data_IF_940140672986
#
_entry.id   IF_940140672986
#
_cell.length_a   1.000
_cell.length_b   1.000
_cell.length_c   1.000
_cell.angle_alpha   90.00
_cell.angle_beta   90.00
_cell.angle_gamma   90.00
#
_symmetry.space_group_name_H-M   'P 1'
#
loop_
_entity.id
_entity.type
_entity.pdbx_description
1 polymer ?
#
# COMPACT_ATOMS: atom_id res chain seq x y z
N UNK A 1 -21.72 28.71 27.98
CA UNK A 1 -22.50 27.26 27.77
C UNK A 1 -22.40 26.36 26.89
N UNK A 2 -21.51 26.11 26.43
CA UNK A 2 -20.35 25.18 25.76
C UNK A 2 -20.30 23.70 26.17
N UNK A 3 -20.27 24.13 27.66
CA UNK A 3 -19.92 22.47 28.41
C UNK A 3 -20.71 21.96 28.99
N UNK A 4 -22.11 22.61 29.03
CA UNK A 4 -23.41 22.41 29.73
C UNK A 4 -24.55 21.03 29.25
N UNK A 5 -24.32 21.38 28.05
CA UNK A 5 -25.18 20.24 27.16
C UNK A 5 -24.55 19.38 26.93
N UNK A 6 -23.09 19.06 26.85
CA UNK A 6 -22.59 17.45 26.82
C UNK A 6 -22.28 17.41 28.16
N UNK A 7 -22.40 17.97 29.41
CA UNK A 7 -22.07 17.45 30.46
C UNK A 7 -23.84 16.25 31.07
N UNK A 8 -24.84 17.43 30.56
CA UNK A 8 -26.06 17.06 31.20
C UNK A 8 -26.27 15.59 30.15
N UNK A 9 -26.47 15.34 28.83
CA UNK A 9 -26.45 14.31 28.31
C UNK A 9 -25.61 13.23 28.63
N UNK A 10 -24.40 13.59 29.12
CA UNK A 10 -23.72 12.44 29.28
C UNK A 10 -24.10 11.17 30.10
N UNK A 11 -24.29 10.18 30.29
CA UNK A 11 -24.82 9.07 31.36
C UNK A 11 -23.90 8.00 31.17
N UNK A 12 -23.24 7.49 32.59
CA UNK A 12 -21.94 7.08 32.29
C UNK A 12 -22.52 5.24 32.66
N UNK A 13 -21.74 3.84 31.85
CA UNK A 13 -21.61 2.86 32.38
C UNK A 13 -22.59 2.49 31.55
N UNK A 14 -23.73 2.67 30.85
CA UNK A 14 -24.67 2.78 30.08
C UNK A 14 -24.21 2.05 28.58
N UNK A 15 -25.08 0.71 28.12
CA UNK A 15 -24.99 0.38 26.48
C UNK A 15 -25.26 1.69 25.90
N UNK A 16 -25.18 1.36 24.77
CA UNK A 16 -25.11 2.88 23.71
C UNK A 16 -27.16 2.87 23.24
N UNK A 17 -27.79 2.15 23.60
CA UNK A 17 -29.13 2.03 23.33
C UNK A 17 -29.84 2.78 24.32
N UNK A 18 -29.10 2.19 25.84
CA UNK A 18 -29.70 2.96 27.07
C UNK A 18 -28.83 4.51 27.30
N UNK A 19 -28.15 4.78 26.66
CA UNK A 19 -27.37 6.78 26.51
C UNK A 19 -28.46 7.03 25.42
N UNK A 20 -28.61 6.67 24.42
CA UNK A 20 -29.50 7.11 23.43
C UNK A 20 -30.89 7.66 24.08
N UNK A 21 -32.03 6.40 24.56
CA UNK A 21 -32.87 6.26 25.49
C UNK A 21 -32.85 7.25 26.69
N UNK A 22 -32.01 7.63 27.28
CA UNK A 22 -31.37 8.51 28.29
C UNK A 22 -31.23 10.12 28.70
N UNK A 23 -30.99 9.73 26.84
CA UNK A 23 -30.79 11.52 26.30
C UNK A 23 -32.17 11.93 25.81
N UNK A 24 -32.44 11.36 25.46
CA UNK A 24 -34.22 11.30 25.20
C UNK A 24 -34.66 11.57 26.16
N UNK A 25 -35.00 10.88 27.15
CA UNK A 25 -35.62 11.71 28.54
C UNK A 25 -35.44 12.96 29.13
N UNK A 26 -34.05 13.10 29.04
CA UNK A 26 -33.36 14.10 29.27
C UNK A 26 -33.69 15.23 28.94
N UNK A 27 -34.14 14.96 27.32
CA UNK A 27 -34.78 16.17 26.36
C UNK A 27 -35.67 16.89 27.01
N UNK A 28 -37.08 15.35 26.74
CA UNK A 28 -38.49 15.35 27.19
C UNK A 28 -38.59 15.56 28.31
N UNK A 29 -37.94 15.87 29.21
CA UNK A 29 -37.97 15.79 30.97
C UNK A 29 -37.81 17.63 30.84
N UNK A 30 -36.67 17.60 30.37
CA UNK A 30 -36.88 19.39 30.67
C UNK A 30 -37.59 19.86 29.64
N UNK A 31 -37.96 19.65 28.34
CA UNK A 31 -38.84 20.74 27.49
C UNK A 31 -40.02 20.40 28.41
N UNK A 32 -40.82 19.61 29.51
CA UNK A 32 -41.99 19.44 30.14
C UNK A 32 -41.89 20.69 31.02
N UNK A 33 -40.19 20.58 31.87
CA UNK A 33 -40.21 21.22 33.04
C UNK A 33 -40.38 22.79 32.37
N UNK A 34 -39.68 23.31 31.36
CA UNK A 34 -39.58 24.39 30.53
C UNK A 34 -41.41 24.87 30.42
N UNK A 35 -42.23 23.83 30.03
CA UNK A 35 -43.46 24.17 29.59
C UNK A 35 -44.39 24.58 30.93
N UNK A 36 -43.80 23.60 31.82
CA UNK A 36 -44.60 23.18 33.26
C UNK A 36 -44.15 25.09 33.94
N UNK A 37 -42.93 25.88 33.80
CA UNK A 37 -42.77 27.22 34.00
C UNK A 37 -43.97 27.83 33.41
N UNK A 38 -43.32 27.90 32.25
CA UNK A 38 -43.74 28.89 31.18
C UNK A 38 -45.80 28.91 31.65
N UNK A 39 -46.48 27.98 31.78
CA UNK A 39 -47.69 27.41 31.53
C UNK A 39 -47.96 27.96 33.10
N UNK A 40 -47.70 28.07 33.82
CA UNK A 40 -47.42 28.66 35.81
C UNK A 40 -47.89 30.10 35.75
N UNK A 41 -48.02 30.91 34.82
CA UNK A 41 -48.63 32.17 35.34
C UNK A 41 -49.98 32.28 34.24
N UNK A 42 -49.93 31.40 33.05
CA UNK A 42 -51.00 31.42 32.22
C UNK A 42 -52.68 30.74 33.27
N UNK A 43 -51.85 29.65 34.23
CA UNK A 43 -53.03 28.99 35.02
C UNK A 43 -53.86 30.16 36.17
N UNK A 44 -53.09 31.29 36.45
CA UNK A 44 -53.52 31.64 37.26
C UNK A 44 -54.49 33.41 36.15
N UNK A 45 -54.36 33.44 34.80
CA UNK A 45 -55.10 34.30 34.24
C UNK A 45 -55.95 33.52 33.86
N UNK A 46 -56.03 32.45 33.00
CA UNK A 46 -57.27 31.89 32.22
C UNK A 46 -58.45 30.96 33.14
N UNK A 47 -57.84 30.70 34.21
CA UNK A 47 -58.25 29.81 35.70
C UNK A 47 -58.13 30.12 36.78
N UNK A 48 -58.53 31.44 37.27
CA UNK A 48 -58.56 32.09 38.51
C UNK A 48 -58.54 31.16 39.67
N UNK A 49 -59.70 30.36 39.24
CA UNK A 49 -60.86 29.36 40.46
C UNK A 49 -60.25 28.76 40.64
N UNK A 50 -59.36 27.71 40.02
CA UNK A 50 -58.87 26.16 40.14
C UNK A 50 -57.04 26.37 40.09
N UNK A 51 -56.56 27.95 39.93
CA UNK A 51 -55.10 27.75 40.20
C UNK A 51 -54.80 27.43 41.63
N UNK A 52 -54.87 27.15 42.10
CA UNK A 52 -54.33 26.39 43.43
C UNK A 52 -53.88 25.54 43.22
N UNK A 53 -55.27 24.08 42.57
CA UNK A 53 -54.70 23.28 42.76
C UNK A 53 -53.92 22.67 41.39
N UNK A 54 -54.23 24.00 40.24
CA UNK A 54 -53.63 23.32 39.14
C UNK A 54 -51.53 23.28 39.36
N UNK A 55 -51.26 24.67 40.38
CA UNK A 55 -50.28 25.32 40.86
C UNK A 55 -49.22 23.94 41.36
N UNK A 56 -50.14 23.47 42.22
CA UNK A 56 -49.86 22.37 43.63
C UNK A 56 -49.10 21.03 42.27
N UNK A 57 -50.31 20.45 40.84
CA UNK A 57 -50.09 19.25 40.01
C UNK A 57 -48.56 19.78 39.42
N UNK A 58 -49.12 21.20 38.80
CA UNK A 58 -47.35 21.76 38.47
C UNK A 58 -46.24 21.60 38.56
N UNK A 59 -46.05 21.77 40.84
CA UNK A 59 -45.49 21.83 41.05
C UNK A 59 -44.26 20.09 41.38
N UNK A 60 -45.23 19.81 41.64
CA UNK A 60 -45.26 18.11 41.91
C UNK A 60 -44.72 17.32 40.24
N UNK A 61 -45.17 17.95 38.86
CA UNK A 61 -44.76 17.54 38.17
C UNK A 61 -43.26 18.43 38.02
N UNK A 62 -43.04 19.31 38.47
CA UNK A 62 -41.77 19.99 38.10
C UNK A 62 -40.36 19.05 39.11
N UNK A 63 -40.86 18.66 39.63
CA UNK A 63 -40.57 17.88 41.17
C UNK A 63 -40.08 16.42 40.32
N UNK A 64 -40.75 15.70 39.64
CA UNK A 64 -41.18 14.47 39.36
C UNK A 64 -39.92 14.79 38.21
N UNK A 65 -40.38 15.19 36.83
CA UNK A 65 -39.28 15.50 35.93
C UNK A 65 -38.26 15.72 36.42
N UNK A 66 -37.65 16.40 37.27
CA UNK A 66 -36.34 16.31 37.54
C UNK A 66 -36.06 15.53 38.32
N UNK A 67 -36.51 14.92 39.26
CA UNK A 67 -35.82 13.34 39.57
C UNK A 67 -35.33 12.48 38.25
N UNK A 68 -37.01 12.55 37.27
CA UNK A 68 -36.54 11.64 36.09
C UNK A 68 -34.97 12.62 35.74
N UNK A 69 -34.57 13.38 35.40
CA UNK A 69 -33.23 13.90 35.26
C UNK A 69 -32.38 13.07 35.54
N UNK A 70 -32.60 13.44 36.95
CA UNK A 70 -31.40 12.65 37.40
C UNK A 70 -30.84 11.36 37.80
N UNK A 71 -32.18 10.74 37.70
CA UNK A 71 -32.36 9.19 37.62
C UNK A 71 -31.95 8.97 35.98
N UNK A 72 -32.43 9.24 34.96
CA UNK A 72 -31.37 9.04 33.78
C UNK A 72 -30.08 9.24 33.68
N UNK A 73 -29.60 10.33 34.68
CA UNK A 73 -28.01 11.03 34.51
C UNK A 73 -27.07 9.93 35.64
N UNK A 74 -27.64 9.11 37.15
CA UNK A 74 -27.26 8.00 37.44
C UNK A 74 -27.25 6.55 36.52
N UNK A 75 -27.79 6.53 35.46
CA UNK A 75 -27.98 5.07 34.60
C UNK A 75 -28.79 4.80 34.57
N UNK A 76 -29.81 5.16 35.82
CA UNK A 76 -31.41 4.18 35.67
C UNK A 76 -32.19 4.69 34.72
N UNK A 77 -31.64 4.37 33.59
CA UNK A 77 -32.52 4.73 32.23
C UNK A 77 -33.58 3.66 31.79
N UNK A 78 -33.94 2.88 32.49
CA UNK A 78 -35.42 2.08 32.51
C UNK A 78 -36.32 2.64 33.49
N UNK A 79 -36.15 2.64 35.11
CA UNK A 79 -36.94 3.25 35.78
C UNK A 79 -37.38 5.15 35.64
N UNK A 80 -36.33 5.32 35.04
CA UNK A 80 -36.23 7.39 34.90
C UNK A 80 -37.34 6.49 33.69
N UNK A 81 -37.63 5.94 32.71
CA UNK A 81 -38.55 5.95 31.47
C UNK A 81 -39.95 5.68 31.92
N UNK A 82 -39.47 4.70 32.85
CA UNK A 82 -40.88 4.16 33.46
C UNK A 82 -41.87 5.31 34.25
N UNK A 83 -40.69 5.75 35.29
CA UNK A 83 -41.20 7.18 35.81
C UNK A 83 -41.79 8.20 35.22
N UNK A 84 -41.38 8.65 33.82
CA UNK A 84 -41.93 9.57 32.79
C UNK A 84 -43.05 9.47 32.44
N UNK A 85 -43.16 7.83 31.95
CA UNK A 85 -44.46 7.81 31.12
C UNK A 85 -45.84 7.22 32.03
N UNK A 86 -45.42 7.38 33.71
CA UNK A 86 -46.35 6.81 34.23
C UNK A 86 -46.76 8.22 35.06
N UNK A 87 -46.12 9.27 34.98
CA UNK A 87 -46.57 10.67 35.94
C UNK A 87 -47.11 11.23 34.16
N UNK A 88 -46.51 11.09 33.40
CA UNK A 88 -47.32 11.64 31.96
C UNK A 88 -49.04 11.16 31.80
N UNK A 89 -49.05 10.02 32.01
CA UNK A 89 -50.34 9.24 32.14
C UNK A 89 -51.26 9.51 32.94
N UNK A 90 -51.01 9.05 34.37
CA UNK A 90 -51.64 9.24 35.50
C UNK A 90 -51.82 11.05 35.26
N UNK A 91 -51.37 11.87 34.65
CA UNK A 91 -51.56 13.29 34.63
C UNK A 91 -52.62 13.32 33.77
N UNK A 92 -53.14 12.83 32.47
CA UNK A 92 -54.30 12.40 31.53
C UNK A 92 -55.51 11.67 31.94
N UNK A 93 -54.94 10.67 32.84
CA UNK A 93 -56.15 9.90 32.95
C UNK A 93 -56.86 10.68 34.33
N UNK A 94 -56.23 11.75 35.10
CA UNK A 94 -57.42 12.38 35.89
C UNK A 94 -57.81 13.32 35.48
N UNK A 95 -57.96 13.86 33.58
CA UNK A 95 -58.88 14.72 33.61
C UNK A 95 -60.35 14.67 33.53
N UNK A 96 -60.30 13.13 33.20
CA UNK A 96 -61.97 12.95 33.74
C UNK A 96 -62.88 13.51 34.85
N UNK A 97 -62.13 13.58 35.77
CA UNK A 97 -62.01 14.49 37.65
C UNK A 97 -62.41 15.75 37.75
N UNK A 98 -61.86 16.30 36.73
CA UNK A 98 -61.48 17.53 36.41
C UNK A 98 -62.89 18.49 37.06
N UNK A 99 -62.77 19.17 38.25
CA UNK A 99 -63.84 19.67 39.33
C UNK A 99 -64.88 20.81 38.34
N UNK A 100 -64.24 21.34 36.72
CA UNK A 100 -65.14 21.84 36.13
C UNK A 100 -65.02 20.77 34.47
N UNK A 101 -64.67 20.14 34.63
CA UNK A 101 -64.82 19.36 33.26
C UNK A 101 -65.93 19.00 32.12
N UNK A 102 -66.65 19.23 31.39
CA UNK A 102 -67.48 19.07 30.66
C UNK A 102 -67.77 17.65 30.09
N UNK A 103 -68.89 16.84 29.90
CA UNK A 103 -69.03 15.54 29.46
C UNK A 103 -68.33 15.35 28.10
N UNK A 104 -68.42 16.40 26.99
CA UNK A 104 -67.17 16.18 26.22
C UNK A 104 -65.71 16.39 26.29
N UNK A 105 -64.94 16.85 27.26
CA UNK A 105 -63.82 17.06 27.96
C UNK A 105 -63.47 15.01 28.11
N UNK A 106 -64.48 14.42 29.30
CA UNK A 106 -64.58 13.43 29.91
C UNK A 106 -64.34 12.51 28.62
N UNK A 107 -65.05 12.17 27.40
CA UNK A 107 -64.85 11.75 26.24
C UNK A 107 -63.73 11.69 25.48
N UNK A 108 -63.12 13.07 25.27
CA UNK A 108 -62.01 13.60 24.44
C UNK A 108 -60.91 13.10 25.02
N UNK A 109 -60.64 13.72 26.35
CA UNK A 109 -59.07 13.05 27.09
C UNK A 109 -58.71 11.96 26.55
N UNK A 110 -59.67 10.87 26.88
CA UNK A 110 -58.62 9.45 26.55
C UNK A 110 -58.00 9.64 25.28
N UNK A 111 -58.21 9.98 24.08
CA UNK A 111 -57.51 10.51 22.98
C UNK A 111 -56.12 11.00 23.01
N UNK A 112 -55.90 11.61 24.38
CA UNK A 112 -54.46 12.29 24.54
C UNK A 112 -53.53 11.20 25.07
N UNK A 113 -54.14 9.66 25.86
CA UNK A 113 -52.88 8.27 26.00
C UNK A 113 -52.22 7.70 25.03
N UNK A 114 -52.86 8.10 23.24
CA UNK A 114 -51.84 8.17 22.36
C UNK A 114 -50.23 8.75 22.70
N UNK A 115 -50.32 10.21 22.67
CA UNK A 115 -49.08 10.88 23.11
C UNK A 115 -48.18 9.97 24.03
N UNK A 116 -48.52 9.01 25.00
CA UNK A 116 -47.97 8.24 26.21
C UNK A 116 -47.43 6.96 25.52
N UNK A 117 -48.09 6.29 24.70
CA UNK A 117 -47.55 5.46 23.67
C UNK A 117 -46.54 5.84 23.19
N UNK A 118 -47.03 6.78 22.31
CA UNK A 118 -45.67 6.94 21.55
C UNK A 118 -44.55 7.63 21.87
N UNK A 119 -44.63 8.48 23.45
CA UNK A 119 -43.19 8.75 23.94
C UNK A 119 -42.77 7.31 24.72
N UNK A 120 -43.86 6.53 24.89
CA UNK A 120 -43.20 5.04 25.33
C UNK A 120 -42.29 4.36 24.53
N UNK A 121 -42.69 4.39 23.03
CA UNK A 121 -42.06 3.87 21.79
C UNK A 121 -40.49 4.25 22.05
N UNK A 122 -40.06 6.02 22.55
CA UNK A 122 -38.83 6.60 22.20
C UNK A 122 -38.00 6.15 23.48
N UNK A 123 -38.79 6.26 24.35
CA UNK A 123 -37.97 6.18 25.98
C UNK A 123 -37.54 4.73 26.30
N UNK A 124 -39.16 4.01 26.08
CA UNK A 124 -38.89 2.47 26.77
C UNK A 124 -38.31 1.51 25.48
N UNK A 125 -38.21 0.27 26.05
CA UNK A 125 -38.00 -1.09 25.37
C UNK A 125 -39.55 -1.29 24.39
N UNK A 126 -39.61 -1.36 23.01
CA UNK A 126 -40.60 -1.77 22.74
C UNK A 126 -41.35 -2.60 22.96
N UNK A 127 -40.69 -3.89 23.83
CA UNK A 127 -41.98 -4.79 24.50
C UNK A 127 -42.30 -4.25 25.78
N UNK A 128 -42.30 -3.04 26.35
CA UNK A 128 -42.81 -2.44 27.49
C UNK A 128 -44.36 -1.47 26.90
N UNK A 129 -44.09 -1.18 25.51
CA UNK A 129 -45.45 -0.26 25.22
C UNK A 129 -46.39 -1.12 25.21
N UNK A 130 -46.61 -2.69 25.21
CA UNK A 130 -47.68 -3.29 25.89
C UNK A 130 -48.22 -3.18 27.26
N UNK A 131 -46.99 -2.65 28.06
CA UNK A 131 -46.95 -2.96 29.20
C UNK A 131 -48.19 -1.44 29.70
N UNK A 132 -47.87 -0.14 29.27
CA UNK A 132 -48.40 0.89 29.02
C UNK A 132 -49.48 1.06 28.54
N UNK A 133 -49.92 0.25 27.33
CA UNK A 133 -51.18 0.15 26.96
C UNK A 133 -52.42 -0.61 27.84
N UNK A 134 -51.76 -1.56 28.60
CA UNK A 134 -52.58 -2.53 29.69
C UNK A 134 -52.79 -1.20 30.78
N UNK A 135 -51.85 -0.27 30.93
CA UNK A 135 -51.68 0.67 32.15
C UNK A 135 -52.97 1.94 31.62
N UNK A 136 -52.74 2.38 30.59
CA UNK A 136 -53.56 3.10 29.73
C UNK A 136 -55.07 2.43 30.17
N UNK A 137 -55.43 1.88 29.76
CA UNK A 137 -56.85 0.80 29.70
C UNK A 137 -57.09 0.75 30.75
N UNK A 138 -56.47 0.06 31.58
CA UNK A 138 -57.08 -0.41 32.95
C UNK A 138 -57.22 1.05 33.94
N UNK A 139 -56.21 2.07 33.72
CA UNK A 139 -56.51 3.60 34.30
C UNK A 139 -57.45 4.02 33.38
N UNK A 140 -58.02 3.98 32.61
CA UNK A 140 -59.05 4.82 31.53
C UNK A 140 -60.09 4.39 32.18
N UNK A 141 -60.69 2.76 32.17
CA UNK A 141 -61.48 2.33 32.78
C UNK A 141 -61.94 2.58 34.18
N UNK A 142 -61.13 2.51 35.24
CA UNK A 142 -61.09 3.07 36.51
C UNK A 142 -62.03 4.72 36.30
N UNK A 143 -60.71 5.60 35.31
CA UNK A 143 -60.83 6.59 35.42
C UNK A 143 -62.44 6.99 35.54
N UNK A 144 -62.95 6.68 34.31
CA UNK A 144 -64.63 6.94 33.87
C UNK A 144 -65.41 6.12 34.98
N UNK A 145 -65.16 4.62 35.67
CA UNK A 145 -66.21 4.14 36.62
C UNK A 145 -65.84 5.11 37.86
N UNK A 146 -64.76 5.82 38.71
CA UNK A 146 -64.86 6.71 39.55
C UNK A 146 -65.32 8.03 39.22
N UNK A 147 -65.47 8.95 37.72
CA UNK A 147 -65.80 9.51 37.18
C UNK A 147 -67.14 9.52 36.62
N UNK A 148 -67.66 8.51 37.83
CA UNK A 148 -69.72 8.22 37.25
C UNK A 148 -69.75 8.34 35.36
N UNK A 149 -68.78 8.25 34.62
CA UNK A 149 -69.49 8.38 33.20
C UNK A 149 -69.55 6.90 32.78
N UNK A 150 -70.87 6.53 32.34
CA UNK A 150 -71.60 5.26 31.87
C UNK A 150 -70.93 4.11 30.89
N UNK A 151 -70.47 3.57 31.07
CA UNK A 151 -69.73 2.42 30.15
C UNK A 151 -70.40 1.62 29.08
N UNK A 152 -70.43 1.93 27.60
CA UNK A 152 -71.18 1.83 26.96
C UNK A 152 -72.55 1.60 26.62
N UNK A 153 -72.89 3.00 27.31
CA UNK A 153 -74.60 2.84 27.84
C UNK A 153 -75.22 3.35 26.40
N UNK A 154 -74.63 4.54 25.84
CA UNK A 154 -75.25 4.87 25.06
C UNK A 154 -74.52 4.77 23.60
N UNK A 155 -75.17 5.14 22.52
CA UNK A 155 -74.48 4.81 21.30
C UNK A 155 -73.41 6.31 20.70
N UNK A 156 -73.65 7.13 21.02
CA UNK A 156 -72.13 8.37 21.55
C UNK A 156 -71.12 7.62 22.28
N UNK A 157 -71.48 7.32 23.67
CA UNK A 157 -70.43 7.12 24.58
C UNK A 157 -69.78 5.89 24.39
N UNK A 158 -70.61 4.74 23.69
CA UNK A 158 -70.00 3.68 23.08
C UNK A 158 -69.07 3.74 21.92
N UNK A 159 -70.05 4.69 20.78
CA UNK A 159 -68.59 5.06 19.63
C UNK A 159 -67.69 5.54 20.13
N UNK A 160 -67.33 6.41 20.85
CA UNK A 160 -66.37 7.38 21.40
C UNK A 160 -65.22 6.77 22.59
N UNK A 161 -65.69 5.44 23.74
CA UNK A 161 -64.86 5.16 24.33
C UNK A 161 -64.52 3.96 23.32
N UNK A 162 -65.38 3.16 22.47
CA UNK A 162 -64.44 2.11 21.87
C UNK A 162 -63.39 2.96 20.71
N UNK A 163 -64.00 4.11 19.91
CA UNK A 163 -63.06 4.77 19.24
C UNK A 163 -61.45 4.93 19.65
N UNK A 164 -61.55 5.08 21.22
CA UNK A 164 -60.45 5.56 21.89
C UNK A 164 -59.64 4.38 22.47
N UNK A 165 -60.45 3.39 22.74
CA UNK A 165 -59.40 2.20 22.83
C UNK A 165 -59.39 1.55 21.91
N UNK A 166 -59.58 1.27 20.96
CA UNK A 166 -59.23 0.86 19.57
C UNK A 166 -57.67 1.68 18.68
N UNK A 167 -58.14 2.79 19.09
CA UNK A 167 -56.84 3.96 18.76
C UNK A 167 -55.55 4.17 19.61
N UNK A 168 -55.89 3.17 20.62
CA UNK A 168 -54.75 2.77 21.51
C UNK A 168 -53.90 2.02 21.39
N UNK A 169 -54.82 0.79 20.77
CA UNK A 169 -54.06 -0.49 20.42
C UNK A 169 -53.71 -0.12 19.42
N UNK A 170 -54.33 0.21 18.36
CA UNK A 170 -53.61 0.13 17.42
C UNK A 170 -51.94 1.50 16.95
N UNK A 171 -52.18 2.49 18.34
CA UNK A 171 -51.04 3.27 18.42
C UNK A 171 -50.18 2.35 18.83
N UNK A 172 -49.93 1.78 19.79
CA UNK A 172 -49.15 0.49 20.60
C UNK A 172 -48.49 -0.30 19.65
N UNK A 173 -49.49 -0.88 18.91
CA UNK A 173 -49.55 -2.15 17.80
C UNK A 173 -48.30 -0.99 16.87
N UNK A 174 -48.08 0.05 16.50
CA UNK A 174 -47.47 0.92 15.56
C UNK A 174 -46.10 1.31 16.23
N UNK A 175 -46.33 1.42 17.14
CA UNK A 175 -45.28 2.12 18.02
C UNK A 175 -44.24 0.75 18.43
N UNK A 176 -44.59 -0.18 18.67
CA UNK A 176 -44.33 -1.87 19.05
C UNK A 176 -43.23 -2.27 17.38
N UNK A 177 -43.73 -2.21 16.41
CA UNK A 177 -44.07 -2.88 15.46
C UNK A 177 -42.47 -1.39 14.94
N UNK A 178 -42.77 -0.48 14.18
CA UNK A 178 -41.68 0.53 14.41
C UNK A 178 -40.65 0.56 15.00
N UNK A 179 -40.99 0.19 16.28
CA UNK A 179 -39.48 0.62 17.64
C UNK A 179 -38.93 -0.63 17.51
N UNK A 180 -39.35 -1.80 16.95
CA UNK A 180 -38.56 -3.25 16.58
C UNK A 180 -37.91 -2.92 15.23
N UNK A 181 -38.69 -2.89 14.17
CA UNK A 181 -38.08 -2.44 13.29
C UNK A 181 -36.75 -1.40 13.54
N UNK A 182 -36.49 -0.48 13.88
CA UNK A 182 -35.74 0.78 13.84
C UNK A 182 -34.31 -0.07 14.71
N UNK A 183 -34.97 -0.51 15.42
CA UNK A 183 -33.97 -1.35 16.43
C UNK A 183 -32.86 -2.31 15.87
N UNK A 184 -33.75 -2.93 15.16
CA UNK A 184 -32.82 -4.11 14.52
C UNK A 184 -32.23 -3.28 13.20
N UNK A 185 -32.73 -2.83 12.15
CA UNK A 185 -32.07 -1.99 11.00
C UNK A 185 -30.93 -1.04 11.71
N UNK A 186 -30.80 -0.31 13.21
CA UNK A 186 -30.15 0.30 13.52
C UNK A 186 -28.30 -0.39 13.67
N UNK A 187 -29.21 -1.93 14.87
CA UNK A 187 -28.12 -2.99 14.91
C UNK A 187 -27.26 -3.24 13.93
N UNK A 188 -27.98 -3.83 13.04
CA UNK A 188 -27.89 -4.18 11.47
C UNK A 188 -26.53 -2.96 10.53
N UNK A 189 -27.15 -1.85 10.57
CA UNK A 189 -26.00 -0.91 9.92
C UNK A 189 -25.34 -0.39 11.08
N UNK A 190 -25.48 -0.80 12.00
CA UNK A 190 -23.95 -0.72 13.04
C UNK A 190 -22.70 -2.05 13.04
N UNK A 191 -23.51 -3.08 12.88
CA UNK A 191 -22.81 -4.41 12.17
C UNK A 191 -22.17 -3.84 10.78
N UNK A 192 -22.61 -3.63 10.07
CA UNK A 192 -21.92 -3.38 9.24
C UNK A 192 -21.23 -2.11 8.68
N UNK A 193 -21.00 -1.44 9.80
CA UNK A 193 -20.50 -0.33 10.24
C UNK A 193 -18.96 -0.47 10.46
N UNK A 194 -19.58 -1.39 11.58
CA UNK A 194 -17.93 -1.73 12.24
C UNK A 194 -17.01 -2.83 11.13
N UNK A 195 -17.96 -3.62 10.54
CA UNK A 195 -17.03 -4.50 9.58
C UNK A 195 -16.51 -3.84 8.82
N UNK A 196 -16.66 -2.75 7.86
CA UNK A 196 -16.14 -1.83 7.50
C UNK A 196 -14.88 -0.53 7.66
N UNK A 197 -14.97 -0.84 8.88
CA UNK A 197 -14.11 -0.06 9.68
C UNK A 197 -12.86 -1.11 9.75
N UNK A 198 -12.92 -2.43 10.46
CA UNK A 198 -11.97 -3.60 10.41
C UNK A 198 -11.14 -4.10 9.10
N UNK A 199 -12.23 -4.07 7.54
CA UNK A 199 -11.86 -3.95 6.16
C UNK A 199 -10.67 -2.79 6.42
N UNK A 200 -11.03 -1.35 6.60
CA UNK A 200 -10.18 -0.62 5.94
C UNK A 200 -9.06 -0.39 7.10
N UNK A 201 -8.84 -0.60 8.23
CA UNK A 201 -7.93 -1.08 9.27
C UNK A 201 -6.75 -2.34 8.58
N UNK A 202 -7.08 -3.12 7.96
CA UNK A 202 -6.66 -4.08 7.26
C UNK A 202 -6.16 -3.79 6.04
N UNK A 203 -6.58 -2.99 4.95
CA UNK A 203 -6.19 -2.69 3.92
C UNK A 203 -5.43 -1.40 3.90
N UNK A 204 -5.32 -1.04 5.21
CA UNK A 204 -4.74 0.18 5.67
C UNK A 204 -2.86 -0.63 6.01
N UNK A 205 -2.61 -1.91 6.49
CA UNK A 205 -1.95 -2.00 8.05
C UNK A 205 -1.36 -3.16 6.11
N UNK A 206 -1.95 -3.57 5.50
CA UNK A 206 -1.57 -4.52 4.06
C UNK A 206 -0.98 -3.23 3.06
N UNK A 207 -1.35 -1.98 2.85
CA UNK A 207 -0.80 -1.01 2.31
C UNK A 207 0.49 -1.02 2.78
N UNK A 208 0.47 -0.44 3.53
CA UNK A 208 2.08 0.01 4.55
C UNK A 208 2.71 -0.98 4.54
N UNK A 209 2.75 -2.21 4.35
CA UNK A 209 3.43 -3.58 4.68
C UNK A 209 3.91 -3.85 3.08
N UNK A 210 2.74 -3.83 2.54
CA UNK A 210 3.66 -3.48 0.90
C UNK A 210 4.47 -2.37 0.59
N UNK A 211 4.02 -1.20 0.93
CA UNK A 211 5.21 -0.01 0.60
C UNK A 211 6.55 -0.41 1.24
N UNK A 212 6.28 -0.98 2.59
CA UNK A 212 7.42 -1.13 3.07
C UNK A 212 8.71 -2.39 2.31
N UNK A 213 7.74 -3.37 1.80
CA UNK A 213 8.12 -4.11 0.69
C UNK A 213 9.15 -3.82 -0.40
N UNK A 214 8.09 -2.92 -0.93
CA UNK A 214 8.68 -2.11 -1.88
C UNK A 214 9.83 -1.30 -1.95
N UNK A 215 9.92 -0.59 -1.03
CA UNK A 215 11.35 0.39 -0.35
C UNK A 215 12.11 -0.57 -0.09
N UNK A 216 12.18 -1.50 0.53
CA UNK A 216 12.92 -2.46 0.71
C UNK A 216 13.88 -3.43 -0.44
N UNK A 217 12.77 -4.17 -1.46
CA UNK A 217 13.53 -4.46 -3.00
C UNK A 217 13.99 -3.23 -3.43
N UNK A 218 13.41 -1.81 -3.42
CA UNK A 218 14.04 -1.53 -4.57
C UNK A 218 15.10 -0.42 -3.93
N UNK A 219 15.68 -0.82 -2.74
CA UNK A 219 17.06 0.09 -2.34
C UNK A 219 17.69 -1.83 -2.53
N UNK A 220 17.34 -2.47 -2.44
CA UNK A 220 18.57 -3.81 -2.02
C UNK A 220 18.56 -3.91 -3.79
N UNK A 221 17.88 -3.83 -4.81
CA UNK A 221 18.19 -3.69 -6.29
C UNK A 221 19.08 -2.45 -6.62
N UNK A 222 19.16 -1.73 -6.14
CA UNK A 222 20.18 -0.12 -5.92
C UNK A 222 21.50 -0.79 -5.66
N UNK A 223 21.60 -1.39 -4.91
CA UNK A 223 22.78 -1.89 -3.94
C UNK A 223 23.29 -2.88 -5.05
N UNK A 224 22.22 -4.21 -5.27
CA UNK A 224 22.78 -4.88 -6.16
C UNK A 224 23.56 -4.20 -7.88
N UNK A 225 22.95 -3.24 -8.43
CA UNK A 225 23.15 -2.28 -9.48
C UNK A 225 24.43 -1.82 -9.31
N UNK A 226 24.71 -0.84 -8.19
CA UNK A 226 25.91 -0.52 -7.62
C UNK A 226 26.94 -1.40 -7.67
N UNK A 227 27.24 -2.62 -6.79
CA UNK A 227 28.20 -3.43 -6.80
C UNK A 227 28.61 -4.02 -7.96
N UNK A 228 27.27 -4.89 -9.17
CA UNK A 228 27.43 -5.08 -10.27
C UNK A 228 28.61 -3.77 -11.50
N UNK A 229 28.16 -2.38 -11.35
CA UNK A 229 28.90 -1.20 -12.17
C UNK A 229 30.33 -1.65 -11.22
N UNK A 230 30.52 -1.29 -10.05
CA UNK A 230 31.73 -1.80 -9.73
C UNK A 230 32.56 -2.68 -10.08
N UNK A 231 32.16 -3.85 -10.47
CA UNK A 231 32.65 -5.18 -10.99
C UNK A 231 32.93 -4.95 -12.23
N UNK A 232 32.02 -4.49 -13.39
CA UNK A 232 32.09 -4.21 -14.26
C UNK A 232 33.41 -3.40 -14.68
N UNK A 233 33.03 -2.20 -13.59
CA UNK A 233 34.41 -0.85 -14.35
C UNK A 233 35.87 -1.95 -13.83
N UNK A 234 35.69 -2.48 -12.88
CA UNK A 234 36.76 -2.95 -12.36
C UNK A 234 37.88 -4.03 -13.55
N UNK A 235 36.86 -5.39 -13.73
CA UNK A 235 36.77 -5.88 -15.27
C UNK A 235 37.20 -5.42 -16.19
N UNK A 236 36.36 -3.83 -16.54
CA UNK A 236 37.13 -3.45 -17.88
C UNK A 236 38.68 -2.97 -17.48
N UNK A 237 39.13 -2.43 -16.42
CA UNK A 237 40.49 -2.00 -15.95
C UNK A 237 41.40 -2.85 -15.96
N UNK A 238 41.17 -4.04 -15.35
CA UNK A 238 41.86 -5.94 -15.75
C UNK A 238 41.83 -5.83 -17.02
N UNK A 239 41.25 -5.98 -18.20
CA UNK A 239 41.22 -5.95 -19.15
C UNK A 239 41.95 -4.76 -19.92
N UNK A 240 41.75 -3.52 -19.64
CA UNK A 240 42.86 -2.62 -20.13
C UNK A 240 44.39 -3.13 -20.16
N UNK A 241 44.53 -3.14 -18.79
CA UNK A 241 46.06 -3.58 -18.29
C UNK A 241 46.59 -4.74 -18.79
N UNK A 242 45.19 -5.71 -19.01
CA UNK A 242 45.97 -6.96 -19.46
C UNK A 242 46.59 -6.81 -21.25
N UNK A 243 45.53 -5.76 -21.89
CA UNK A 243 45.80 -5.62 -23.11
C UNK A 243 47.37 -4.25 -23.26
N UNK A 244 47.13 -3.47 -22.62
CA UNK A 244 48.60 -2.83 -22.33
C UNK A 244 50.27 -3.81 -22.06
N UNK A 245 49.55 -5.20 -20.94
CA UNK A 245 50.85 -6.21 -21.11
C UNK A 245 50.99 -6.87 -22.59
N UNK A 246 50.07 -7.15 -22.83
CA UNK A 246 49.79 -7.82 -24.41
C UNK A 246 50.51 -7.38 -25.68
N UNK A 247 50.27 -6.09 -25.09
CA UNK A 247 51.03 -4.77 -26.64
C UNK A 247 52.66 -4.77 -26.01
N UNK A 248 52.81 -4.16 -24.96
CA UNK A 248 54.15 -4.36 -24.61
C UNK A 248 55.25 -5.66 -24.82
N UNK A 249 54.49 -7.06 -24.83
CA UNK A 249 55.25 -8.00 -25.36
C UNK A 249 55.19 -8.47 -26.59
N UNK A 250 54.27 -7.70 -27.22
CA UNK A 250 54.54 -7.69 -28.62
C UNK A 250 55.68 -7.09 -29.55
N UNK A 251 55.52 -6.01 -28.72
CA UNK A 251 56.97 -4.90 -29.24
C UNK A 251 57.95 -5.22 -28.60
N UNK A 252 58.16 -6.48 -28.00
CA UNK A 252 59.65 -6.92 -27.66
C UNK A 252 59.60 -8.54 -28.29
N UNK A 253 58.42 -8.81 -29.43
CA UNK A 253 58.81 -10.20 -30.02
C UNK A 253 59.38 -10.49 -31.18
N UNK A 254 59.76 -9.29 -32.00
CA UNK A 254 60.15 -9.46 -33.07
C UNK A 254 62.03 -8.50 -33.56
N UNK A 255 62.94 -8.55 -32.89
CA UNK A 255 64.16 -8.08 -32.94
C UNK A 255 64.98 -8.29 -34.79
N UNK A 256 64.82 -7.36 -35.13
CA UNK A 256 65.69 -7.77 -36.40
C UNK A 256 67.62 -7.39 -35.86
N UNK A 257 68.24 -7.60 -36.15
CA UNK A 257 69.62 -7.61 -34.87
C UNK A 257 70.66 -7.28 -35.87
N UNK A 258 71.37 -5.90 -35.74
CA UNK A 258 72.40 -5.95 -36.69
C UNK A 258 73.74 -6.78 -35.99
N UNK A 259 74.45 -7.76 -36.72
CA UNK A 259 75.64 -8.05 -36.19
C UNK A 259 76.56 -7.70 -36.85
N UNK A 260 76.64 -6.35 -37.54
CA UNK A 260 77.84 -5.82 -38.26
C UNK A 260 77.30 -4.86 -39.07
N UNK A 261 78.07 -3.85 -39.42
CA UNK A 261 77.42 -2.90 -40.33
C UNK A 261 76.63 -2.95 -41.40
N UNK A 262 76.77 -3.80 -42.19
CA UNK A 262 75.94 -4.18 -43.27
C UNK A 262 75.06 -5.55 -42.91
N UNK A 263 75.10 -6.50 -41.89
CA UNK A 263 74.51 -7.13 -41.63
C UNK A 263 73.58 -7.69 -40.39
N UNK A 264 72.45 -8.07 -41.11
CA UNK A 264 71.09 -8.17 -40.20
C UNK A 264 70.58 -9.61 -39.84
N UNK A 265 70.40 -10.20 -38.67
CA UNK A 265 70.21 -11.58 -37.99
C UNK A 265 68.46 -10.88 -37.95
N UNK A 266 67.94 -11.99 -38.30
CA UNK A 266 65.76 -11.96 -37.93
C UNK A 266 65.56 -13.27 -37.65
N UNK A 267 65.88 -13.69 -36.05
CA UNK A 267 65.11 -14.91 -35.17
C UNK A 267 63.83 -14.80 -35.47
N UNK A 268 63.38 -15.94 -35.74
CA UNK A 268 61.82 -16.48 -35.91
C UNK A 268 61.79 -17.35 -34.72
N UNK A 269 61.18 -17.18 -33.70
CA UNK A 269 60.48 -17.64 -32.23
C UNK A 269 59.19 -18.02 -32.09
N UNK A 270 58.75 -18.92 -31.72
CA UNK A 270 57.10 -19.21 -31.27
C UNK A 270 56.36 -19.63 -32.96
N UNK A 271 54.75 -19.54 -32.64
CA UNK A 271 54.51 -19.79 -33.51
C UNK A 271 54.32 -18.51 -34.51
N UNK A 272 54.31 -18.41 -35.61
CA UNK A 272 54.05 -17.62 -36.59
C UNK A 272 52.61 -17.55 -37.18
N UNK A 273 51.62 -16.30 -37.37
CA UNK A 273 50.53 -16.20 -37.83
C UNK A 273 51.22 -14.92 -38.78
N UNK A 274 49.56 -14.78 -40.30
CA UNK A 274 49.68 -13.90 -41.16
C UNK A 274 49.79 -12.20 -40.64
N UNK A 275 49.34 -11.71 -39.33
CA UNK A 275 49.79 -10.33 -38.64
C UNK A 275 51.01 -10.42 -38.36
N UNK A 276 51.74 -11.41 -37.43
CA UNK A 276 52.86 -11.35 -37.11
C UNK A 276 54.01 -10.81 -38.49
N UNK A 277 53.63 -11.88 -39.55
CA UNK A 277 54.65 -11.73 -40.31
C UNK A 277 54.66 -10.53 -40.99
N UNK A 278 53.62 -10.26 -41.43
CA UNK A 278 53.24 -8.24 -41.44
C UNK A 278 54.34 -7.49 -41.00
N UNK A 279 54.20 -7.62 -39.81
CA UNK A 279 54.80 -6.69 -38.79
C UNK A 279 56.26 -7.29 -38.82
N UNK A 280 56.40 -7.50 -39.02
CA UNK A 280 58.17 -8.66 -39.47
C UNK A 280 58.41 -7.94 -40.64
N UNK A 281 58.06 -8.41 -41.63
CA UNK A 281 58.09 -7.80 -42.89
C UNK A 281 58.39 -6.34 -43.09
N UNK A 282 57.61 -5.46 -42.60
CA UNK A 282 57.80 -3.98 -42.02
C UNK A 282 59.15 -3.98 -41.47
N UNK A 283 59.45 -4.29 -40.54
CA UNK A 283 60.51 -4.18 -39.63
C UNK A 283 61.70 -4.63 -40.25
N UNK A 284 62.19 -5.65 -41.02
CA UNK A 284 63.13 -5.97 -41.89
C UNK A 284 63.29 -5.27 -42.78
N UNK A 285 62.20 -5.00 -43.36
CA UNK A 285 62.33 -3.68 -44.51
C UNK A 285 63.13 -2.55 -43.94
N UNK A 286 62.23 -1.69 -42.96
CA UNK A 286 62.88 -0.09 -42.51
C UNK A 286 64.07 -0.54 -41.61
N UNK A 287 65.03 -1.68 -41.20
CA UNK A 287 66.15 -1.92 -40.79
C UNK A 287 67.47 -2.00 -41.92
N UNK A 288 66.89 -2.89 -42.70
CA UNK A 288 67.65 -3.34 -44.00
C UNK A 288 67.43 -1.69 -44.74
N UNK A 289 66.71 -0.77 -44.95
CA UNK A 289 67.04 0.69 -45.26
C UNK A 289 67.85 1.14 -44.59
N UNK A 290 67.74 1.63 -43.34
CA UNK A 290 68.05 2.34 -42.02
C UNK A 290 69.74 1.72 -42.02
N UNK A 291 70.15 0.52 -42.38
CA UNK A 291 71.11 -0.13 -42.20
C UNK A 291 72.08 0.10 -43.32
N UNK A 292 71.70 0.01 -44.50
CA UNK A 292 71.99 -0.22 -46.12
C UNK A 292 72.71 -1.65 -46.07
N UNK A 293 71.76 -2.75 -45.40
CA UNK A 293 72.01 -4.00 -45.02
C UNK A 293 72.87 -4.52 -46.30
N UNK A 294 73.37 -5.09 -46.38
CA UNK A 294 73.46 -6.59 -48.19
C UNK A 294 73.36 -7.69 -47.72
N UNK A 295 73.24 -8.05 -46.42
CA UNK A 295 72.76 -9.10 -46.04
C UNK A 295 71.90 -9.90 -44.35
N UNK A 296 71.09 -10.53 -45.24
CA UNK A 296 69.61 -10.74 -44.46
C UNK A 296 69.82 -12.41 -43.61
N UNK A 297 69.76 -12.49 -42.60
CA UNK A 297 70.05 -14.15 -42.04
C UNK A 297 68.59 -13.76 -41.24
N UNK A 298 67.62 -15.05 -41.96
CA UNK A 298 65.87 -15.10 -41.50
C UNK A 298 66.61 -16.54 -40.80
N UNK A 299 66.51 -16.77 -39.05
CA UNK A 299 66.60 -18.00 -38.71
C UNK A 299 65.19 -18.32 -38.16
N UNK A 300 65.32 -19.86 -38.91
CA UNK A 300 63.81 -20.53 -38.92
C UNK A 300 63.78 -21.59 -37.62
N UNK A 301 65.10 -21.46 -36.87
CA UNK A 301 65.04 -23.05 -35.95
C UNK A 301 64.05 -22.87 -34.88
N UNK A 302 63.54 -21.49 -34.68
CA UNK A 302 62.79 -21.34 -33.67
C UNK A 302 61.10 -21.61 -34.08
N UNK A 303 61.30 -21.75 -35.11
CA UNK A 303 59.40 -22.04 -35.71
C UNK A 303 59.15 -23.68 -36.07
N UNK A 304 58.11 -24.28 -35.17
CA UNK A 304 58.19 -25.82 -34.96
C UNK A 304 56.86 -26.23 -36.20
N UNK A 305 56.17 -25.18 -36.67
CA UNK A 305 55.55 -25.47 -37.93
C UNK A 305 55.33 -24.30 -38.73
N UNK A 306 55.51 -24.61 -40.39
CA UNK A 306 54.48 -23.53 -41.09
C UNK A 306 53.90 -24.39 -42.38
N UNK A 307 52.95 -23.44 -42.15
CA UNK A 307 51.61 -23.97 -42.66
C UNK A 307 51.92 -22.95 -43.95
N UNK A 308 50.74 -23.30 -44.99
CA UNK A 308 50.70 -22.65 -46.58
C UNK A 308 51.15 -21.25 -46.41
N UNK A 309 49.97 -20.70 -45.63
CA UNK A 309 50.13 -18.71 -45.33
C UNK A 309 51.30 -18.32 -44.96
N UNK A 310 52.01 -19.16 -43.76
CA UNK A 310 53.03 -18.72 -43.47
C UNK A 310 54.20 -18.51 -44.31
N UNK A 311 54.17 -19.72 -44.95
CA UNK A 311 55.11 -19.80 -46.12
C UNK A 311 54.94 -19.32 -47.34
N UNK A 312 54.56 -18.79 -47.47
CA UNK A 312 53.95 -17.59 -48.89
C UNK A 312 54.30 -16.38 -48.08
N UNK A 313 53.98 -15.75 -46.97
CA UNK A 313 54.58 -14.50 -46.39
C UNK A 313 55.90 -14.72 -46.14
N UNK A 314 56.84 -15.46 -45.53
CA UNK A 314 58.28 -15.88 -45.76
C UNK A 314 58.87 -15.28 -47.00
N UNK A 315 58.27 -15.90 -47.79
CA UNK A 315 58.57 -15.38 -49.44
C UNK A 315 58.62 -14.30 -50.02
N UNK A 316 57.18 -13.78 -49.69
CA UNK A 316 57.46 -12.26 -49.79
C UNK A 316 58.35 -11.17 -49.05
N UNK A 317 58.77 -11.59 -47.90
CA UNK A 317 59.87 -11.16 -47.28
C UNK A 317 60.77 -11.36 -47.43
N UNK A 318 61.53 -12.25 -48.28
CA UNK A 318 62.71 -12.55 -49.06
C UNK A 318 62.77 -11.77 -50.48
N UNK A 319 61.95 -11.82 -50.95
CA UNK A 319 61.84 -11.14 -51.86
C UNK A 319 61.54 -9.67 -52.23
N UNK A 320 60.63 -9.42 -51.38
CA UNK A 320 60.95 -7.49 -50.72
C UNK A 320 62.12 -7.06 -50.17
N UNK A 321 63.46 -7.93 -49.50
CA UNK A 321 64.77 -8.09 -49.44
C UNK A 321 65.64 -7.74 -50.29
N UNK A 322 65.47 -9.06 -51.40
CA UNK A 322 66.07 -8.71 -52.43
C UNK A 322 65.77 -8.09 -53.32
N UNK A 323 64.11 -6.96 -53.47
CA UNK A 323 64.35 -5.48 -54.53
C UNK A 323 64.98 -4.88 -53.16
N UNK A 324 65.31 -4.46 -52.73
CA UNK A 324 66.20 -3.33 -51.63
C UNK A 324 67.65 -3.85 -52.02
N UNK A 325 68.12 -5.27 -52.51
CA UNK A 325 69.35 -4.90 -52.56
C UNK A 325 70.05 -5.89 -51.63
N UNK A 326 69.08 -6.27 -50.64
CA UNK A 326 69.84 -7.28 -49.85
C UNK A 326 69.75 -8.68 -49.73
N UNK A 327 71.04 -10.06 -49.83
CA UNK A 327 71.05 -11.20 -50.01
C UNK A 327 70.35 -11.71 -48.82
N UNK A 328 68.93 -12.38 -48.97
CA UNK A 328 68.85 -13.23 -47.67
C UNK A 328 69.28 -14.54 -47.79
N UNK A 329 69.51 -15.12 -46.90
CA UNK A 329 69.97 -16.31 -46.35
C UNK A 329 68.99 -17.43 -45.42
N UNK A 330 68.33 -18.35 -45.32
CA UNK A 330 67.97 -18.88 -44.75
C UNK A 330 68.56 -19.49 -43.54
N UNK A 331 68.04 -20.13 -42.67
CA UNK A 331 68.61 -20.62 -41.74
C UNK A 331 67.92 -21.43 -40.64
N UNK A 332 68.37 -22.82 -40.80
CA UNK A 332 67.63 -23.32 -39.53
C UNK A 332 66.43 -24.19 -39.61
N UNK A 333 66.06 -24.68 -41.28
CA UNK A 333 65.19 -25.46 -41.60
C UNK A 333 65.06 -26.65 -41.19
N UNK A 334 64.34 -27.34 -40.38
CA UNK A 334 64.05 -28.65 -40.13
C UNK A 334 63.52 -29.40 -41.41
N UNK A 335 63.85 -30.60 -41.10
CA UNK A 335 63.23 -31.63 -42.46
C UNK A 335 62.28 -31.59 -42.80
N UNK A 336 61.20 -31.32 -41.55
CA UNK A 336 59.65 -31.22 -41.63
C UNK A 336 59.17 -29.73 -42.38
N UNK A 337 59.82 -28.70 -41.99
CA UNK A 337 59.52 -27.65 -42.48
C UNK A 337 60.35 -27.54 -44.14
N UNK A 338 61.46 -27.94 -44.70
CA UNK A 338 61.77 -28.72 -46.10
C UNK A 338 60.71 -29.23 -46.94
N UNK A 339 60.29 -30.36 -46.13
CA UNK A 339 59.58 -31.07 -46.83
C UNK A 339 58.15 -30.40 -47.07
N UNK A 340 57.32 -29.72 -46.37
CA UNK A 340 56.32 -28.62 -46.37
C UNK A 340 56.26 -27.20 -47.58
N UNK A 341 58.32 -26.52 -47.20
CA UNK A 341 58.24 -25.70 -48.65
C UNK A 341 58.03 -26.37 -49.72
N UNK A 342 58.71 -27.55 -50.25
CA UNK A 342 59.13 -28.24 -51.62
C UNK A 342 57.61 -28.86 -51.83
N UNK A 343 56.40 -29.59 -50.85
CA UNK A 343 55.25 -29.53 -51.28
C UNK A 343 54.43 -28.46 -51.79
N UNK A 344 54.58 -27.69 -50.99
CA UNK A 344 54.04 -25.93 -51.56
C UNK A 344 54.11 -25.61 -52.84
N UNK A 345 55.26 -26.23 -53.68
CA UNK A 345 56.16 -26.06 -54.75
C UNK A 345 56.28 -24.35 -54.96
N UNK A 346 56.93 -24.43 -53.68
CA UNK A 346 57.95 -23.13 -53.56
C UNK A 346 59.02 -22.90 -53.97
N UNK A 347 59.70 -22.03 -54.96
CA UNK A 347 61.10 -21.88 -56.14
C UNK A 347 62.39 -21.38 -54.75
N UNK A 348 62.92 -22.14 -53.75
CA UNK A 348 63.97 -21.32 -53.43
C UNK A 348 65.36 -21.70 -53.97
N UNK A 349 65.37 -21.84 -55.58
CA UNK A 349 66.78 -22.00 -55.90
C UNK A 349 67.63 -20.56 -55.94
N UNK A 350 67.05 -19.06 -56.10
CA UNK A 350 67.13 -18.06 -55.72
C UNK A 350 67.69 -17.98 -54.19
N UNK A 351 67.58 -18.88 -53.07
CA UNK A 351 67.84 -18.18 -51.66
C UNK A 351 68.75 -19.22 -50.81
N UNK A 352 69.78 -18.39 -50.78
CA UNK A 352 70.86 -19.22 -50.00
C UNK A 352 70.19 -19.69 -48.53
N UNK A 353 70.66 -21.34 -48.60
CA UNK A 353 70.34 -21.92 -47.12
C UNK A 353 71.35 -22.41 -46.07
N UNK A 354 71.39 -22.56 -44.95
CA UNK A 354 72.14 -23.11 -44.12
C UNK A 354 71.59 -23.93 -43.08
N UNK A 355 72.30 -24.57 -42.47
CA UNK A 355 71.97 -25.79 -41.21
C UNK A 355 71.58 -25.15 -40.02
N UNK A 356 72.55 -24.02 -39.66
CA UNK A 356 73.01 -22.81 -38.64
C UNK A 356 73.38 -21.83 -38.98
N UNK A 357 72.95 -21.07 -38.04
CA UNK A 357 73.17 -19.52 -38.32
C UNK A 357 74.96 -19.40 -38.23
N UNK A 358 75.82 -19.67 -37.39
CA UNK A 358 76.77 -19.95 -37.64
C UNK A 358 77.79 -20.59 -39.07
N UNK A 359 77.15 -21.48 -39.44
CA UNK A 359 77.52 -21.77 -40.92
C UNK A 359 77.03 -21.19 -41.62
N UNK A 360 76.24 -20.12 -41.63
CA UNK A 360 75.80 -19.12 -42.51
C UNK A 360 76.71 -17.71 -42.62
N UNK A 361 77.20 -17.55 -41.43
CA UNK A 361 77.85 -16.63 -40.87
C UNK A 361 79.55 -16.62 -41.50
N UNK A 362 79.89 -17.94 -41.24
CA UNK A 362 81.18 -18.38 -41.50
C UNK A 362 81.50 -17.99 -43.10
N UNK A 363 80.42 -19.12 -43.78
CA UNK A 363 80.60 -18.68 -45.48
C UNK A 363 80.58 -17.42 -45.34
N UNK A 364 79.55 -16.45 -45.46
CA UNK A 364 79.61 -14.68 -45.62
C UNK A 364 81.08 -14.60 -45.47
N UNK A 365 81.76 -14.70 -44.23
CA UNK A 365 83.46 -14.12 -44.20
C UNK A 365 84.20 -14.68 -45.02
N UNK A 366 84.16 -16.20 -46.02
CA UNK A 366 85.14 -16.31 -46.78
C UNK A 366 84.93 -15.68 -47.89
N UNK A 367 83.50 -15.31 -48.25
CA UNK A 367 82.73 -14.36 -50.11
C UNK A 367 83.49 -13.03 -49.45
N UNK A 368 83.46 -12.43 -48.31
CA UNK A 368 83.68 -10.85 -48.26
C UNK A 368 85.01 -10.69 -47.96
N UNK A 369 86.04 -11.78 -47.74
CA UNK A 369 87.45 -11.64 -47.75
C UNK A 369 88.19 -12.12 -48.78
N UNK A 370 87.96 -11.68 -50.08
CA UNK A 370 88.19 -11.66 -51.37
C UNK A 370 88.59 -10.30 -51.87
#
# INVERSE_FOLDING_TARGET
>A
MRGLVPWLLHIPNVDEDEQRRGQVIIVLALLINIITILSTPLVFIVTPQSALPLLFINIAGFVIYTAVIVLSRIGQVYWSGALFVITITSLILTIPFGIQTDRITSYTSPFFLIFTLLVAGMVLRPIWVWAVLIFNVSGLLVSWWLAGIPLFSGELEQTLQTAAIFLQIGTALFTFVGGQITATALHEARQRREEARQIAGQLATLNATLEAQVAQRTAALQQALYELEQRAAEQARLLAENEQQRQAIRELSVPVLPIRETTLVMPLVGALDTARLADMQQQALEQIARANARDLFIDVTGVPVIDTQVAKGLIQVVEAARLMGTRVTLVGIRPEVAQTLVTLGIDLHSIRTFSTLQAALRSERQASGQ
#
